data_IF_347084252075
#
_entry.id   IF_347084252075
#
_cell.length_a   1.000
_cell.length_b   1.000
_cell.length_c   1.000
_cell.angle_alpha   90.00
_cell.angle_beta   90.00
_cell.angle_gamma   90.00
#
_symmetry.space_group_name_H-M   'P 1'
#
loop_
_entity.id
_entity.type
_entity.pdbx_description
1 polymer ?
#
# COMPACT_ATOMS: atom_id res chain seq x y z
N UNK A 1 16.51 31.90 6.02
CA UNK A 1 16.19 32.91 4.89
C UNK A 1 14.58 32.88 5.35
N UNK A 2 13.76 33.85 4.85
CA UNK A 2 12.95 34.96 4.72
C UNK A 2 11.77 33.36 5.03
N UNK A 3 11.06 33.15 5.76
CA UNK A 3 9.50 32.41 5.77
C UNK A 3 8.31 33.91 4.61
N UNK A 4 8.65 33.62 3.24
CA UNK A 4 7.36 34.88 2.95
C UNK A 4 6.47 35.21 3.94
N UNK A 5 6.60 36.66 4.03
CA UNK A 5 5.69 37.55 4.80
C UNK A 5 4.39 37.64 3.80
N UNK A 6 4.76 37.20 2.52
CA UNK A 6 3.16 37.01 1.73
C UNK A 6 1.94 36.41 1.90
N UNK A 7 1.51 35.74 3.19
CA UNK A 7 0.42 34.59 3.76
C UNK A 7 -0.22 35.70 4.43
N UNK A 8 0.08 36.97 4.62
CA UNK A 8 -1.14 37.64 5.64
C UNK A 8 -2.39 38.39 4.53
N UNK A 9 -2.92 37.99 3.15
CA UNK A 9 -3.78 38.80 2.33
C UNK A 9 -5.33 38.22 3.45
N UNK A 10 -5.35 38.17 4.26
CA UNK A 10 -6.94 37.73 4.63
C UNK A 10 -7.53 38.88 4.57
N UNK A 11 -8.22 38.95 3.63
CA UNK A 11 -9.37 39.79 3.51
C UNK A 11 -10.21 40.09 4.47
N UNK A 12 -10.09 41.24 5.00
CA UNK A 12 -11.46 41.33 6.24
C UNK A 12 -12.23 41.91 4.98
N UNK A 13 -13.54 40.58 5.40
CA UNK A 13 -14.83 40.86 4.77
C UNK A 13 -15.49 42.18 6.13
N UNK A 14 -15.06 43.40 6.26
CA UNK A 14 -15.75 44.21 6.95
C UNK A 14 -17.38 44.56 7.08
N UNK A 15 -18.11 43.47 7.35
CA UNK A 15 -19.45 44.07 7.34
C UNK A 15 -19.20 45.60 7.91
N UNK A 16 -20.07 46.52 7.49
CA UNK A 16 -20.57 47.39 8.23
C UNK A 16 -21.47 48.56 7.58
N UNK A 17 -22.29 49.08 8.06
CA UNK A 17 -23.83 50.05 7.28
C UNK A 17 -22.73 51.57 7.16
N UNK A 18 -22.46 52.50 6.23
CA UNK A 18 -22.81 53.72 6.24
C UNK A 18 -21.73 54.69 6.79
N UNK A 19 -21.13 54.02 8.07
CA UNK A 19 -20.36 54.79 9.16
C UNK A 19 -19.13 54.62 9.28
N UNK A 20 -18.09 53.53 8.13
CA UNK A 20 -17.20 52.86 8.91
C UNK A 20 -16.22 53.42 8.11
N UNK A 21 -16.10 54.36 7.10
CA UNK A 21 -14.76 55.18 6.99
C UNK A 21 -14.50 56.19 7.81
N UNK A 22 -15.34 56.64 8.58
CA UNK A 22 -14.74 57.55 9.89
C UNK A 22 -14.15 56.75 10.65
N UNK A 23 -15.23 55.85 10.82
CA UNK A 23 -14.41 54.85 12.11
C UNK A 23 -12.80 54.17 12.14
N UNK A 24 -12.64 53.84 10.63
CA UNK A 24 -11.14 53.27 10.43
C UNK A 24 -10.34 54.86 10.66
N UNK A 25 -10.68 55.92 10.37
CA UNK A 25 -9.62 56.85 10.87
C UNK A 25 -10.04 57.49 12.14
N UNK A 26 -10.74 57.07 12.87
CA UNK A 26 -10.36 57.40 14.18
C UNK A 26 -10.19 55.97 15.04
N UNK A 27 -10.46 55.04 14.57
CA UNK A 27 -9.55 53.53 15.01
C UNK A 27 -8.55 53.14 15.01
N UNK A 28 -7.38 53.69 16.04
CA UNK A 28 -5.81 52.98 15.58
C UNK A 28 -5.75 51.40 15.84
N UNK A 29 -6.66 50.92 16.50
CA UNK A 29 -6.47 48.70 16.54
C UNK A 29 -6.90 48.82 15.21
N UNK A 30 -7.79 49.47 14.72
CA UNK A 30 -8.72 48.72 13.35
C UNK A 30 -7.41 49.79 12.48
N UNK A 31 -7.05 50.78 12.54
CA UNK A 31 -5.83 50.94 11.55
C UNK A 31 -4.95 50.25 11.47
N UNK A 32 -4.72 49.49 12.83
CA UNK A 32 -3.18 48.70 12.92
C UNK A 32 -3.67 47.28 11.61
N UNK A 33 -4.68 46.52 11.90
CA UNK A 33 -5.31 45.55 11.81
C UNK A 33 -5.27 46.12 9.74
N UNK A 34 -5.97 46.93 9.68
CA UNK A 34 -6.09 47.07 8.39
C UNK A 34 -4.91 47.16 7.44
N UNK A 35 -3.56 47.80 8.01
CA UNK A 35 -2.35 47.79 7.63
C UNK A 35 -2.06 46.85 7.82
N UNK A 36 -1.67 45.23 8.82
CA UNK A 36 -1.70 44.29 8.67
C UNK A 36 -2.13 43.31 8.14
N UNK A 37 -3.56 43.68 7.05
CA UNK A 37 -4.08 43.12 5.90
C UNK A 37 -3.42 44.20 4.89
N UNK A 38 -2.27 44.64 4.34
CA UNK A 38 -1.83 45.25 3.01
C UNK A 38 -3.03 46.03 2.82
N UNK A 39 -3.78 46.47 3.76
CA UNK A 39 -4.62 47.69 2.99
C UNK A 39 -5.92 47.07 2.27
N UNK A 40 -6.02 45.79 2.26
CA UNK A 40 -7.23 45.10 1.72
C UNK A 40 -8.62 45.10 2.49
N UNK A 41 -8.90 45.66 2.14
CA UNK A 41 -10.41 45.17 2.43
C UNK A 41 -11.27 45.52 1.93
N UNK A 42 -12.54 45.14 2.06
CA UNK A 42 -13.34 45.03 1.58
C UNK A 42 -15.18 45.66 2.24
N UNK A 43 -15.53 46.47 1.73
CA UNK A 43 -16.97 47.35 2.46
C UNK A 43 -17.77 46.49 1.85
N UNK A 44 -18.69 46.12 2.73
CA UNK A 44 -20.11 45.27 2.26
C UNK A 44 -21.38 45.79 3.06
N UNK A 45 -22.54 45.74 2.35
CA UNK A 45 -23.60 46.87 2.48
C UNK A 45 -25.03 45.85 2.76
N UNK A 46 -24.94 46.02 3.42
CA UNK A 46 -26.19 44.00 4.03
C UNK A 46 -27.10 45.28 4.00
N UNK A 47 -27.69 46.62 3.98
CA UNK A 47 -28.92 47.20 3.98
C UNK A 47 -29.45 47.03 2.50
N UNK A 48 -28.39 47.12 1.75
CA UNK A 48 -28.82 47.13 0.05
C UNK A 48 -28.68 46.04 -0.64
N UNK A 49 -29.53 44.83 -0.08
CA UNK A 49 -29.76 43.37 -0.70
C UNK A 49 -29.90 43.48 -2.70
N UNK A 50 -29.89 44.49 -2.97
CA UNK A 50 -31.13 44.66 -4.25
C UNK A 50 -29.47 44.62 -5.19
N UNK A 51 -28.33 45.43 -4.63
CA UNK A 51 -27.30 45.73 -5.25
C UNK A 51 -26.19 44.44 -5.01
N UNK A 52 -26.11 43.67 -6.28
CA UNK A 52 -25.55 42.71 -6.98
C UNK A 52 -23.98 42.65 -7.47
N UNK A 53 -23.31 44.13 -7.58
CA UNK A 53 -22.45 44.43 -7.63
C UNK A 53 -21.38 44.55 -6.66
N UNK A 54 -21.96 44.42 -5.56
CA UNK A 54 -21.24 44.23 -4.37
C UNK A 54 -20.90 42.92 -4.35
N UNK A 55 -21.14 42.33 -4.67
CA UNK A 55 -20.83 40.67 -4.69
C UNK A 55 -19.93 40.09 -5.82
N UNK A 56 -20.17 40.77 -7.10
CA UNK A 56 -19.18 40.34 -7.93
C UNK A 56 -17.59 40.91 -7.63
N UNK A 57 -17.69 42.15 -7.02
CA UNK A 57 -16.44 42.80 -6.69
C UNK A 57 -15.86 42.32 -5.35
N UNK A 58 -16.76 41.63 -4.47
CA UNK A 58 -16.09 40.47 -3.39
C UNK A 58 -15.14 39.41 -4.44
N UNK A 59 -16.08 38.78 -5.35
CA UNK A 59 -15.41 37.61 -5.96
C UNK A 59 -14.33 38.00 -6.78
N UNK A 60 -14.36 39.23 -7.48
CA UNK A 60 -13.18 39.87 -8.32
C UNK A 60 -11.74 39.95 -7.54
N UNK A 61 -11.79 40.49 -6.11
CA UNK A 61 -11.12 40.62 -5.37
C UNK A 61 -10.41 39.38 -4.66
N UNK A 62 -11.34 38.32 -4.06
CA UNK A 62 -11.26 37.16 -4.18
C UNK A 62 -10.26 36.32 -4.63
N UNK A 63 -10.22 36.27 -6.09
CA UNK A 63 -9.49 35.83 -7.87
C UNK A 63 -8.47 36.53 -7.55
N UNK A 64 -8.32 37.86 -7.53
CA UNK A 64 -7.01 38.79 -7.62
C UNK A 64 -6.09 37.94 -6.03
N UNK A 65 -6.59 37.62 -5.13
CA UNK A 65 -5.59 37.47 -4.20
C UNK A 65 -4.75 35.74 -3.99
N UNK A 66 -6.46 34.99 -4.91
CA UNK A 66 -5.87 33.41 -4.80
C UNK A 66 -4.66 34.00 -5.79
N UNK A 67 -5.14 34.36 -7.45
CA UNK A 67 -4.10 34.58 -8.25
C UNK A 67 -2.58 35.37 -7.65
N UNK A 68 -2.54 36.17 -7.18
CA UNK A 68 -1.52 36.55 -6.35
C UNK A 68 -0.70 35.48 -5.31
N UNK A 69 -1.28 34.37 -4.84
CA UNK A 69 -0.62 34.03 -4.11
C UNK A 69 -0.69 32.07 -5.16
N UNK A 70 -0.32 32.51 -6.13
CA UNK A 70 0.18 31.49 -7.35
C UNK A 70 -1.14 30.35 -7.39
N UNK A 71 -2.37 30.44 -7.20
CA UNK A 71 -3.49 29.40 -7.16
C UNK A 71 -3.60 28.50 -5.54
N UNK A 72 -2.24 29.52 -4.33
CA UNK A 72 -2.47 28.60 -3.41
C UNK A 72 -3.32 29.32 -2.95
N UNK A 73 -4.30 28.17 -1.85
CA UNK A 73 -4.91 28.12 -0.88
C UNK A 73 -4.05 27.92 0.54
N UNK A 74 -4.82 28.52 1.44
CA UNK A 74 -4.13 29.10 2.84
C UNK A 74 -3.52 27.22 3.58
N UNK A 75 -2.72 27.02 3.32
CA UNK A 75 -1.95 25.61 3.92
C UNK A 75 -1.58 25.98 5.57
N UNK A 76 -2.09 25.81 6.24
CA UNK A 76 -1.57 25.48 7.45
C UNK A 76 -0.38 24.66 7.54
N UNK A 77 0.88 24.81 7.91
CA UNK A 77 1.21 23.84 8.68
C UNK A 77 1.84 22.52 8.90
N UNK A 78 0.72 22.62 9.74
CA UNK A 78 -0.04 21.42 10.45
C UNK A 78 -0.67 20.53 9.58
N UNK A 79 -0.99 20.68 8.14
CA UNK A 79 -1.56 20.03 7.35
C UNK A 79 -0.70 19.02 6.39
N UNK A 80 0.34 19.88 5.79
CA UNK A 80 1.50 19.61 5.22
C UNK A 80 2.55 18.63 6.38
N UNK A 81 2.17 18.77 7.81
CA UNK A 81 2.83 17.96 8.47
C UNK A 81 2.25 16.54 9.15
N UNK A 82 0.42 16.34 8.69
CA UNK A 82 0.07 15.44 8.71
C UNK A 82 -0.01 14.53 7.89
N UNK A 83 -0.19 15.43 6.59
CA UNK A 83 0.16 14.48 5.04
C UNK A 83 1.75 14.16 4.90
N UNK A 84 2.40 14.59 5.32
CA UNK A 84 4.08 13.93 5.27
C UNK A 84 3.72 12.53 5.88
N UNK A 85 3.27 12.62 7.20
CA UNK A 85 3.08 11.39 8.64
C UNK A 85 2.44 10.48 7.57
N UNK A 86 1.53 10.43 7.00
CA UNK A 86 0.31 9.76 6.61
C UNK A 86 1.37 9.10 5.22
N UNK A 87 1.88 9.93 4.24
CA UNK A 87 2.68 8.87 3.21
C UNK A 87 4.21 8.16 3.97
N UNK A 88 4.38 8.75 5.06
CA UNK A 88 5.40 7.90 5.75
C UNK A 88 5.03 6.87 6.16
N UNK A 89 4.15 6.82 6.99
CA UNK A 89 3.32 5.60 7.60
C UNK A 89 2.94 4.48 6.33
N UNK A 90 2.29 5.07 5.30
CA UNK A 90 1.83 4.29 4.08
C UNK A 90 3.30 3.55 3.14
N UNK A 91 4.10 4.30 3.41
CA UNK A 91 5.51 3.52 2.94
C UNK A 91 6.00 2.30 3.66
N UNK A 92 5.58 2.63 4.69
CA UNK A 92 6.31 1.51 5.66
C UNK A 92 5.22 0.50 6.17
N UNK A 93 4.27 0.68 5.69
CA UNK A 93 3.27 -0.76 5.74
C UNK A 93 3.09 -1.31 4.50
N UNK A 94 3.68 -0.67 3.49
CA UNK A 94 4.06 -0.95 1.78
C UNK A 94 5.28 -1.98 1.65
N UNK A 95 6.23 -1.18 2.44
CA UNK A 95 7.54 -2.44 3.16
C UNK A 95 7.29 -3.46 3.67
N UNK A 96 6.85 -3.19 4.54
CA UNK A 96 6.67 -4.69 5.33
C UNK A 96 5.37 -5.48 5.19
N UNK A 97 4.44 -4.75 4.26
CA UNK A 97 3.62 -5.87 3.43
C UNK A 97 4.86 -7.08 2.41
N UNK A 98 5.49 -6.40 1.26
CA UNK A 98 6.24 -6.70 0.59
C UNK A 98 7.08 -8.04 1.48
N UNK A 99 8.03 -7.42 2.11
CA UNK A 99 9.09 -8.80 2.78
C UNK A 99 8.10 -9.42 3.38
N UNK A 100 7.15 -9.13 3.91
CA UNK A 100 6.56 -10.67 4.67
C UNK A 100 5.88 -11.67 3.09
N UNK A 101 5.32 -11.16 1.92
CA UNK A 101 5.22 -11.91 0.61
C UNK A 101 6.24 -12.49 0.30
N UNK A 102 7.50 -11.64 0.10
CA UNK A 102 8.78 -12.72 0.42
C UNK A 102 8.85 -13.54 0.65
N UNK A 103 9.05 -13.54 2.20
CA UNK A 103 9.07 -14.56 3.27
C UNK A 103 8.43 -15.85 2.93
N UNK A 104 6.46 -15.62 2.80
CA UNK A 104 5.64 -16.63 2.75
C UNK A 104 6.44 -17.22 1.33
N UNK A 105 6.47 -16.46 0.70
CA UNK A 105 6.93 -16.91 -1.54
C UNK A 105 8.12 -17.84 -0.97
N UNK A 106 9.30 -17.57 -0.64
CA UNK A 106 10.08 -18.40 0.35
C UNK A 106 9.96 -19.81 1.03
N UNK A 107 8.97 -19.80 1.97
CA UNK A 107 8.93 -20.70 2.70
C UNK A 107 7.89 -21.80 1.84
N UNK A 108 6.83 -21.51 1.01
CA UNK A 108 6.46 -22.18 -0.22
C UNK A 108 7.11 -22.97 -1.29
N UNK A 109 7.95 -22.05 -1.65
CA UNK A 109 9.06 -22.78 -2.58
C UNK A 109 9.69 -23.97 -2.39
N UNK A 110 10.09 -23.55 -0.41
CA UNK A 110 11.03 -24.83 0.18
C UNK A 110 10.25 -26.07 0.17
N UNK A 111 8.86 -25.54 0.76
CA UNK A 111 8.00 -27.00 0.91
C UNK A 111 7.36 -27.83 -0.33
N UNK A 112 7.65 -27.04 -1.18
CA UNK A 112 7.53 -27.59 -2.88
C UNK A 112 8.42 -28.40 -3.34
N UNK A 113 9.84 -27.90 -2.82
CA UNK A 113 10.57 -28.70 -3.31
C UNK A 113 11.22 -29.57 -2.45
N UNK A 114 11.42 -29.97 -1.32
CA UNK A 114 11.05 -30.94 -0.06
C UNK A 114 10.08 -32.12 -1.12
N UNK A 115 8.89 -31.27 -1.06
CA UNK A 115 7.79 -32.29 -0.85
C UNK A 115 8.03 -33.11 -2.48
N UNK A 116 8.42 -32.38 -3.56
CA UNK A 116 9.63 -33.17 -4.45
C UNK A 116 10.18 -33.92 -4.71
N UNK A 117 11.05 -33.59 -3.62
CA UNK A 117 12.16 -34.54 -3.09
C UNK A 117 11.86 -35.99 -2.55
N UNK A 118 10.97 -35.60 -1.60
CA UNK A 118 10.01 -36.97 -1.08
C UNK A 118 9.35 -37.99 -1.93
N UNK A 119 8.87 -37.07 -3.32
CA UNK A 119 7.65 -37.94 -4.02
C UNK A 119 8.87 -38.22 -5.07
N UNK A 120 9.78 -37.69 -5.13
CA UNK A 120 10.78 -38.72 -6.24
C UNK A 120 11.55 -40.00 -4.94
N UNK A 121 12.40 -39.72 -3.98
CA UNK A 121 12.91 -40.65 -3.12
C UNK A 121 12.07 -41.72 -2.97
N UNK A 122 10.24 -41.47 -2.54
CA UNK A 122 9.09 -43.05 -2.82
C UNK A 122 9.18 -43.90 -3.76
N UNK A 123 9.10 -42.47 -5.16
CA UNK A 123 9.46 -43.29 -6.43
C UNK A 123 10.37 -44.43 -6.57
N UNK A 124 11.87 -43.83 -6.12
CA UNK A 124 12.93 -44.89 -6.43
C UNK A 124 12.91 -45.45 -5.21
N UNK A 125 12.37 -45.69 -4.15
CA UNK A 125 12.34 -46.70 -3.16
C UNK A 125 11.43 -47.81 -3.78
N UNK A 126 10.32 -47.45 -4.25
CA UNK A 126 9.10 -48.17 -4.93
C UNK A 126 9.51 -49.37 -6.80
N UNK A 127 10.69 -48.44 -6.75
CA UNK A 127 11.00 -49.48 -8.02
C UNK A 127 12.25 -50.27 -7.66
N UNK A 128 13.32 -49.49 -6.14
CA UNK A 128 14.38 -50.63 -6.21
C UNK A 128 13.45 -51.89 -5.17
N UNK A 129 12.25 -51.79 -4.84
CA UNK A 129 11.57 -52.98 -4.20
C UNK A 129 10.78 -53.52 -5.18
N UNK A 130 10.30 -53.15 -6.08
CA UNK A 130 9.72 -53.55 -7.23
C UNK A 130 10.60 -54.43 -7.79
N UNK A 131 12.19 -53.84 -8.22
CA UNK A 131 13.13 -54.73 -8.85
C UNK A 131 13.69 -56.50 -8.03
N UNK A 132 13.71 -55.65 -7.01
CA UNK A 132 14.32 -56.10 -5.80
C UNK A 132 13.20 -58.06 -5.63
N UNK A 133 11.47 -57.73 -5.73
CA UNK A 133 10.77 -58.55 -5.74
C UNK A 133 10.95 -59.27 -6.73
N UNK A 134 10.93 -58.71 -7.90
CA UNK A 134 10.88 -59.64 -9.30
C UNK A 134 12.37 -60.52 -9.44
N UNK A 135 13.59 -60.31 -8.71
CA UNK A 135 14.20 -60.97 -8.31
C UNK A 135 14.20 -62.32 -7.23
N UNK A 136 13.82 -62.17 -6.21
CA UNK A 136 13.24 -63.08 -5.81
C UNK A 136 12.14 -64.20 -6.00
N UNK A 137 11.39 -63.51 -6.84
CA UNK A 137 10.65 -64.10 -7.43
C UNK A 137 11.04 -65.40 -8.78
N UNK A 138 12.10 -64.85 -9.22
CA UNK A 138 12.66 -65.73 -9.88
C UNK A 138 13.80 -66.53 -9.45
N UNK A 139 14.51 -66.57 -8.30
CA UNK A 139 14.87 -66.94 -7.26
C UNK A 139 14.08 -68.03 -6.55
N UNK A 140 13.05 -67.75 -6.39
CA UNK A 140 12.17 -68.64 -5.41
C UNK A 140 11.78 -70.09 -6.63
N UNK A 141 11.56 -69.35 -7.86
CA UNK A 141 11.04 -69.95 -9.24
C UNK A 141 11.66 -71.32 -9.26
N UNK A 142 13.56 -70.77 -9.38
CA UNK A 142 14.26 -71.87 -10.02
C UNK A 142 14.74 -72.47 -8.76
N UNK A 143 14.56 -72.73 -7.55
CA UNK A 143 14.90 -73.32 -6.55
C UNK A 143 13.43 -74.30 -6.17
N UNK A 144 12.47 -74.56 -7.01
CA UNK A 144 10.68 -74.86 -6.80
C UNK A 144 11.59 -76.11 -7.70
N UNK A 145 11.63 -75.33 -9.51
CA UNK A 145 11.87 -76.42 -10.36
C UNK A 145 13.34 -77.63 -9.98
N UNK A 146 14.24 -76.94 -9.81
CA UNK A 146 15.49 -77.57 -8.80
C UNK A 146 15.15 -78.82 -7.83
N UNK A 147 14.51 -78.41 -7.08
CA UNK A 147 13.55 -79.34 -6.26
C UNK A 147 13.04 -80.25 -6.76
N UNK A 148 11.59 -79.63 -8.10
CA UNK A 148 10.78 -81.05 -8.36
C UNK A 148 11.94 -81.47 -9.39
N UNK A 149 12.56 -81.25 -10.29
CA UNK A 149 13.39 -81.70 -11.03
C UNK A 149 14.40 -83.51 -10.19
N UNK A 150 14.60 -83.22 -9.08
CA UNK A 150 15.72 -84.22 -7.84
C UNK A 150 14.44 -84.53 -7.62
N UNK A 151 13.21 -84.23 -6.85
CA UNK A 151 12.03 -85.83 -6.58
C UNK A 151 11.62 -86.42 -7.79
N UNK A 152 11.61 -86.00 -9.26
CA UNK A 152 11.90 -86.81 -10.33
C UNK A 152 12.81 -87.63 -10.40
N UNK A 153 14.07 -87.40 -10.54
CA UNK A 153 15.06 -88.35 -10.70
C UNK A 153 14.93 -89.26 -9.39
N UNK A 154 14.40 -88.74 -8.71
CA UNK A 154 14.98 -90.18 -7.05
C UNK A 154 13.65 -90.32 -7.37
N UNK A 155 12.35 -90.58 -8.15
CA UNK A 155 11.16 -91.68 -8.54
C UNK A 155 11.71 -91.86 -9.97
N UNK A 156 12.31 -92.01 -10.08
CA UNK A 156 13.07 -92.57 -11.82
C UNK A 156 14.13 -93.71 -11.06
N UNK A 157 15.36 -93.17 -10.26
CA UNK A 157 16.04 -94.53 -9.70
C UNK A 157 15.41 -95.46 -8.83
N UNK A 158 14.17 -95.09 -8.59
CA UNK A 158 13.68 -96.21 -7.38
C UNK A 158 12.66 -96.61 -7.90
N UNK A 159 12.17 -96.88 -9.37
CA UNK A 159 11.74 -97.12 -10.61
C UNK A 159 12.14 -98.39 -11.16
N UNK A 160 13.43 -97.64 -11.65
CA UNK A 160 14.62 -98.48 -12.54
C UNK A 160 15.30 -99.66 -11.60
N UNK A 161 15.13 -100.20 -10.03
CA UNK A 161 15.57 -101.04 -9.23
C UNK A 161 14.63 -102.00 -8.45
#
# INVERSE_FOLDING_TARGET
MQTDTAWFSLLVVMILTKTIEKFVDDDTDLQELVARCNNQYHLFNNKEKKDRSQVNELLQKIRDVVQRNGGSHYTNEKFQKAERKIEEEKQRILKAKEEKIQEELQKLKRELQEQHEKNMQKFLEQFEADRERVRKEREEERRREKQEMEEQRQKERKAER
#
